data_IF_319707667398
#
_entry.id   IF_319707667398
#
_cell.length_a   1.000
_cell.length_b   1.000
_cell.length_c   1.000
_cell.angle_alpha   90.00
_cell.angle_beta   90.00
_cell.angle_gamma   90.00
#
_symmetry.space_group_name_H-M   'P 1'
#
loop_
_entity.id
_entity.type
_entity.pdbx_description
1 polymer ?
#
# COMPACT_ATOMS: atom_id res chain seq x y z
N UNK A 1 24.31 -33.89 -77.25
CA UNK A 1 24.07 -33.92 -75.77
C UNK A 1 24.26 -33.25 -74.03
N UNK A 2 23.62 -32.27 -73.72
CA UNK A 2 23.86 -31.99 -71.99
C UNK A 2 22.94 -31.08 -71.70
N UNK A 3 21.91 -31.80 -70.95
CA UNK A 3 21.11 -31.43 -70.34
C UNK A 3 21.67 -31.20 -69.03
N UNK A 4 21.75 -30.19 -67.82
CA UNK A 4 21.27 -30.33 -66.73
C UNK A 4 22.34 -29.54 -65.91
N UNK A 5 20.95 -28.21 -65.39
CA UNK A 5 21.66 -27.19 -64.38
C UNK A 5 20.80 -25.65 -64.70
N UNK A 6 19.33 -26.23 -63.89
CA UNK A 6 18.70 -24.59 -63.80
C UNK A 6 17.68 -25.49 -62.61
N UNK A 7 17.56 -26.49 -62.47
CA UNK A 7 16.02 -26.71 -61.55
C UNK A 7 16.35 -26.69 -59.85
N UNK A 8 18.06 -26.89 -59.46
CA UNK A 8 18.15 -27.16 -57.71
C UNK A 8 17.91 -25.75 -57.30
N UNK A 9 18.39 -24.53 -57.44
CA UNK A 9 18.60 -23.21 -56.80
C UNK A 9 17.22 -23.17 -56.32
N UNK A 10 16.25 -23.06 -56.91
CA UNK A 10 14.93 -22.38 -56.87
C UNK A 10 14.04 -23.19 -55.59
N UNK A 11 14.06 -24.68 -55.49
CA UNK A 11 13.78 -25.37 -54.13
C UNK A 11 14.10 -24.88 -53.12
N UNK A 12 15.25 -24.80 -52.59
CA UNK A 12 16.15 -24.03 -51.76
C UNK A 12 16.09 -22.58 -50.79
N UNK A 13 15.66 -21.93 -52.19
CA UNK A 13 15.34 -20.55 -51.54
C UNK A 13 13.86 -20.91 -51.14
N UNK A 14 12.44 -21.40 -51.31
CA UNK A 14 11.46 -21.65 -50.99
C UNK A 14 11.52 -22.17 -49.65
N UNK A 15 12.38 -23.52 -49.84
CA UNK A 15 12.61 -24.09 -48.28
C UNK A 15 13.15 -23.18 -47.06
N UNK A 16 13.97 -22.26 -47.65
CA UNK A 16 14.92 -21.49 -46.53
C UNK A 16 13.68 -20.16 -46.08
N UNK A 17 12.92 -19.43 -47.01
CA UNK A 17 11.54 -18.84 -46.89
C UNK A 17 11.06 -19.27 -46.32
N UNK A 18 10.41 -21.00 -46.45
CA UNK A 18 9.53 -21.33 -45.75
C UNK A 18 10.07 -21.68 -44.24
N UNK A 19 11.49 -21.92 -43.69
CA UNK A 19 11.86 -22.15 -42.68
C UNK A 19 12.08 -21.23 -41.84
N UNK A 20 11.68 -19.98 -42.44
CA UNK A 20 11.97 -18.14 -42.23
C UNK A 20 10.75 -17.90 -41.48
N UNK A 21 9.79 -18.38 -42.34
CA UNK A 21 8.28 -17.72 -41.84
C UNK A 21 7.78 -18.79 -40.89
N UNK A 22 7.94 -19.94 -40.62
CA UNK A 22 8.03 -20.49 -39.67
C UNK A 22 8.12 -20.16 -38.15
N UNK A 23 9.76 -20.14 -38.35
CA UNK A 23 10.50 -19.45 -37.16
C UNK A 23 9.80 -18.31 -36.56
N UNK A 24 9.51 -17.17 -37.83
CA UNK A 24 8.53 -16.21 -37.18
C UNK A 24 7.30 -16.19 -36.87
N UNK A 25 6.76 -17.71 -36.84
CA UNK A 25 5.34 -17.74 -36.09
C UNK A 25 5.47 -18.66 -34.45
N UNK A 26 6.79 -19.24 -34.31
CA UNK A 26 6.87 -19.73 -33.08
C UNK A 26 7.89 -18.88 -31.85
N UNK A 27 8.17 -17.74 -32.49
CA UNK A 27 8.27 -16.35 -31.53
C UNK A 27 6.91 -15.79 -31.52
N UNK A 28 6.31 -16.58 -30.52
CA UNK A 28 4.57 -15.92 -30.07
C UNK A 28 5.10 -15.09 -30.16
N UNK A 29 4.36 -14.23 -30.40
CA UNK A 29 3.21 -12.88 -29.46
C UNK A 29 2.76 -13.46 -28.19
N UNK A 30 3.32 -13.86 -27.13
CA UNK A 30 3.11 -13.76 -25.69
C UNK A 30 2.66 -12.63 -25.44
N UNK A 31 1.01 -12.56 -25.66
CA UNK A 31 0.56 -11.61 -24.84
C UNK A 31 1.06 -11.29 -23.84
N UNK A 32 1.90 -10.09 -22.97
CA UNK A 32 1.63 -10.05 -21.78
C UNK A 32 0.44 -10.37 -21.20
N UNK A 33 0.71 -11.31 -20.26
CA UNK A 33 -1.12 -11.46 -19.06
C UNK A 33 -1.01 -10.43 -18.36
N UNK A 34 -1.82 -9.05 -18.53
CA UNK A 34 -2.00 -8.20 -17.24
C UNK A 34 -2.78 -8.44 -16.45
N UNK A 35 -2.73 -8.63 -14.97
CA UNK A 35 -3.21 -8.90 -14.24
C UNK A 35 -3.98 -7.55 -13.55
N UNK A 36 -5.05 -7.69 -13.30
CA UNK A 36 -5.94 -6.11 -12.74
C UNK A 36 -5.91 -6.30 -11.00
N UNK A 37 -5.86 -5.58 -10.66
CA UNK A 37 -5.59 -6.02 -8.94
C UNK A 37 -6.42 -4.67 -8.31
N UNK A 38 -7.91 -5.61 -7.90
CA UNK A 38 -9.07 -4.39 -7.23
C UNK A 38 -8.46 -3.66 -5.83
N UNK A 39 -9.11 -2.50 -6.03
CA UNK A 39 -8.47 -1.86 -5.05
C UNK A 39 -9.08 -2.03 -3.74
N UNK A 40 -8.97 -1.71 -2.25
CA UNK A 40 -9.84 -1.70 -1.09
C UNK A 40 -10.46 -0.77 -1.17
N UNK A 41 -11.78 -0.50 -0.32
CA UNK A 41 -12.78 0.66 -0.67
C UNK A 41 -12.91 1.17 0.74
N UNK A 42 -13.71 2.68 1.14
CA UNK A 42 -14.15 2.81 1.87
C UNK A 42 -15.29 2.59 2.67
N UNK A 43 -15.71 2.26 3.90
CA UNK A 43 -16.99 2.09 4.63
C UNK A 43 -17.59 3.44 4.73
N UNK A 44 -16.76 4.19 5.65
CA UNK A 44 -17.74 4.49 6.67
C UNK A 44 -16.98 5.63 7.38
N UNK A 45 -15.64 5.82 7.72
CA UNK A 45 -14.73 6.82 8.27
C UNK A 45 -13.29 7.15 7.53
N UNK A 46 -13.18 8.25 7.20
CA UNK A 46 -12.38 8.86 6.43
C UNK A 46 -11.54 10.00 7.29
N UNK A 47 -10.75 9.74 7.84
CA UNK A 47 -10.44 10.63 9.37
C UNK A 47 -9.71 11.48 8.46
N UNK A 48 -10.14 12.75 8.53
CA UNK A 48 -9.24 14.45 8.13
C UNK A 48 -8.53 14.50 9.82
N UNK A 49 -7.32 15.34 9.54
CA UNK A 49 -6.56 15.48 10.38
C UNK A 49 -7.20 16.68 11.59
N UNK A 50 -8.40 17.27 11.61
CA UNK A 50 -9.28 18.18 12.86
C UNK A 50 -10.25 16.80 13.05
N UNK A 51 -10.26 16.25 12.84
CA UNK A 51 -11.35 15.30 13.18
C UNK A 51 -11.21 14.73 15.13
N UNK A 52 -11.97 15.08 16.18
CA UNK A 52 -12.36 14.65 17.13
C UNK A 52 -11.89 13.26 17.47
N UNK A 53 -11.36 13.59 18.44
CA UNK A 53 -10.24 11.98 18.80
C UNK A 53 -11.19 10.80 18.89
N UNK A 54 -12.53 10.77 19.25
CA UNK A 54 -13.52 9.36 18.37
C UNK A 54 -13.62 9.22 17.12
N UNK A 55 -13.18 10.14 15.85
CA UNK A 55 -12.99 9.91 14.97
C UNK A 55 -11.94 9.45 14.28
N UNK A 56 -10.69 9.58 14.86
CA UNK A 56 -9.15 9.24 14.86
C UNK A 56 -9.09 7.80 14.22
N UNK A 57 -9.78 6.93 13.67
CA UNK A 57 -9.49 6.23 13.68
C UNK A 57 -9.80 5.59 11.90
N UNK A 58 -9.11 4.48 10.96
CA UNK A 58 -9.05 4.05 9.73
C UNK A 58 -10.24 2.90 9.26
N UNK A 59 -11.50 3.09 8.73
CA UNK A 59 -12.07 1.83 8.40
C UNK A 59 -12.80 1.78 6.98
N UNK A 60 -11.96 1.19 6.45
CA UNK A 60 -12.47 0.61 5.06
C UNK A 60 -12.46 -1.58 4.74
N UNK A 61 -12.74 -1.64 3.40
CA UNK A 61 -12.73 -2.93 3.10
C UNK A 61 -12.10 -3.33 2.36
N UNK A 62 -11.62 -4.55 2.84
CA UNK A 62 -10.88 -5.65 1.63
C UNK A 62 -11.25 -5.87 0.22
N UNK A 63 -11.10 -6.00 -0.78
CA UNK A 63 -11.77 -6.46 -2.03
C UNK A 63 -11.07 -7.36 -2.13
N UNK A 64 -11.05 -8.98 -1.68
CA UNK A 64 -10.95 -10.17 -1.80
C UNK A 64 -11.55 -11.18 -2.91
N UNK A 65 -12.62 -10.83 -2.85
CA UNK A 65 -14.09 -11.68 -3.41
C UNK A 65 -13.45 -10.93 -5.03
N UNK A 66 -13.53 -9.60 -5.30
CA UNK A 66 -13.14 -9.76 -6.96
C UNK A 66 -11.14 -9.79 -7.22
N UNK A 67 -10.73 -10.25 -6.24
CA UNK A 67 -9.45 -10.61 -6.16
C UNK A 67 -9.46 -11.77 -6.05
N UNK A 68 -9.88 -12.73 -6.69
CA UNK A 68 -9.74 -14.30 -6.64
C UNK A 68 -7.95 -14.69 -7.11
N UNK A 69 -7.09 -15.25 -6.98
CA UNK A 69 -6.46 -16.18 -7.35
C UNK A 69 -6.75 -16.88 -9.05
N UNK A 70 -5.70 -16.28 -9.65
CA UNK A 70 -5.91 -16.30 -11.47
C UNK A 70 -5.36 -17.16 -12.15
N UNK A 71 -5.37 -18.24 -12.41
CA UNK A 71 -3.76 -18.88 -13.67
C UNK A 71 -2.59 -19.18 -12.33
N UNK A 72 -1.57 -18.72 -12.95
CA UNK A 72 -0.69 -18.38 -11.91
C UNK A 72 -0.63 -17.19 -11.25
N UNK A 73 -1.69 -16.16 -11.16
CA UNK A 73 -1.83 -15.34 -10.18
C UNK A 73 -2.25 -15.32 -8.84
N UNK A 74 -1.20 -15.23 -8.02
CA UNK A 74 -1.84 -15.27 -6.47
C UNK A 74 -2.21 -13.87 -5.62
N UNK A 75 -3.36 -13.63 -5.28
CA UNK A 75 -3.71 -12.85 -4.40
C UNK A 75 -2.72 -12.77 -3.02
N UNK A 76 -2.19 -11.67 -2.61
CA UNK A 76 -1.70 -11.71 -1.19
C UNK A 76 -2.04 -11.16 -0.03
N UNK A 77 -3.20 -10.49 -0.80
CA UNK A 77 -3.66 -9.64 0.43
C UNK A 77 -3.67 -7.75 0.67
N UNK A 78 -3.81 -7.21 1.90
CA UNK A 78 -3.69 -5.68 1.38
C UNK A 78 -2.89 -5.53 2.35
N UNK A 79 -1.97 -4.41 1.76
CA UNK A 79 -1.16 -3.52 2.08
C UNK A 79 -1.42 -2.03 2.54
N UNK A 80 -0.75 -1.72 3.80
CA UNK A 80 -1.38 -0.34 4.44
C UNK A 80 0.32 0.06 4.61
N UNK A 81 0.02 1.53 3.93
CA UNK A 81 1.04 2.53 3.92
C UNK A 81 0.46 3.67 5.09
N UNK A 82 1.87 3.85 5.56
CA UNK A 82 1.56 5.54 6.35
C UNK A 82 2.93 6.11 5.98
N UNK A 83 3.02 7.47 5.92
CA UNK A 83 3.91 8.78 5.88
C UNK A 83 3.40 9.52 7.24
N UNK A 84 4.50 10.35 7.95
CA UNK A 84 4.42 11.13 8.96
C UNK A 84 4.55 12.10 8.95
N UNK A 85 4.37 13.39 9.04
CA UNK A 85 4.64 14.94 8.82
C UNK A 85 4.32 15.47 9.71
N UNK A 86 5.48 16.69 10.36
CA UNK A 86 4.88 17.65 11.10
C UNK A 86 4.50 19.35 10.09
N UNK A 87 4.17 19.02 8.56
CA UNK A 87 3.47 19.71 8.15
C UNK A 87 2.25 19.08 7.46
N UNK A 88 0.71 19.12 7.46
CA UNK A 88 0.00 18.83 6.64
C UNK A 88 -0.42 19.29 5.17
N UNK A 89 0.17 20.78 5.39
CA UNK A 89 -0.02 21.11 3.87
C UNK A 89 0.56 20.94 2.83
N UNK A 90 1.53 19.72 3.32
CA UNK A 90 2.44 19.12 2.09
C UNK A 90 1.76 18.10 2.14
N UNK A 91 1.00 17.35 2.76
CA UNK A 91 -0.52 16.31 2.52
C UNK A 91 -1.04 16.33 0.96
N UNK A 92 -1.59 17.41 0.93
CA UNK A 92 -2.39 17.71 -0.06
C UNK A 92 -2.06 17.70 -1.84
N UNK A 93 -0.58 18.27 -1.66
CA UNK A 93 -0.25 18.24 -3.00
C UNK A 93 0.23 16.25 -3.80
N UNK A 94 0.62 15.87 -2.14
CA UNK A 94 0.81 14.14 -2.21
C UNK A 94 -0.55 13.27 -2.93
N UNK A 95 -1.77 13.91 -1.94
CA UNK A 95 -2.82 13.22 -2.20
C UNK A 95 -3.40 13.45 -3.82
N UNK A 96 -3.14 14.97 -4.02
CA UNK A 96 -3.48 14.80 -5.54
C UNK A 96 -3.04 14.48 -6.37
N UNK A 97 -1.56 14.20 -5.92
CA UNK A 97 -0.52 13.73 -7.44
C UNK A 97 -0.91 12.03 -7.27
N UNK A 98 -1.08 11.46 -6.40
CA UNK A 98 -1.71 9.96 -6.29
C UNK A 98 -3.07 10.17 -6.94
N UNK A 99 -3.84 10.62 -6.55
CA UNK A 99 -5.10 10.54 -7.22
C UNK A 99 -5.06 10.42 -8.69
N UNK A 100 -4.13 11.49 -9.24
CA UNK A 100 -3.90 11.46 -10.64
C UNK A 100 -3.55 10.25 -11.01
N UNK A 101 -2.36 10.06 -10.30
CA UNK A 101 -1.98 8.45 -10.69
C UNK A 101 -2.60 7.59 -11.15
N UNK A 102 -3.94 7.27 -9.97
CA UNK A 102 -4.47 6.67 -10.14
C UNK A 102 -5.74 6.47 -11.37
N UNK A 103 -5.24 7.17 -12.42
CA UNK A 103 -5.86 7.32 -13.82
C UNK A 103 -5.14 6.48 -15.10
N UNK A 104 -4.12 6.31 -14.71
CA UNK A 104 -2.96 5.85 -15.31
C UNK A 104 -3.92 3.94 -15.63
N UNK A 105 -3.59 3.86 -16.79
CA UNK A 105 -3.77 2.30 -17.14
C UNK A 105 -3.14 1.17 -16.89
N UNK A 106 -1.90 1.60 -15.93
CA UNK A 106 -0.98 0.29 -15.20
C UNK A 106 -1.49 0.76 -14.08
N UNK A 107 -2.03 0.18 -13.52
CA UNK A 107 -2.93 0.14 -11.69
C UNK A 107 -1.83 -0.02 -10.64
N UNK A 108 -0.50 -0.36 -11.28
CA UNK A 108 0.55 -0.58 -10.33
C UNK A 108 1.57 1.02 -10.26
N UNK A 109 0.96 1.89 -11.17
CA UNK A 109 1.61 3.30 -11.09
C UNK A 109 1.28 3.80 -9.90
N UNK A 110 0.53 3.72 -9.25
CA UNK A 110 0.26 4.72 -7.94
C UNK A 110 0.81 4.47 -6.93
N UNK A 111 0.69 2.57 -6.61
CA UNK A 111 1.15 2.34 -6.06
C UNK A 111 2.48 2.41 -5.94
N UNK A 112 3.51 2.35 -7.20
CA UNK A 112 5.18 2.55 -7.05
C UNK A 112 5.31 4.12 -7.00
N UNK A 113 4.41 5.16 -7.43
CA UNK A 113 5.22 6.15 -7.03
C UNK A 113 4.44 6.73 -5.51
N UNK A 114 3.72 6.05 -4.88
CA UNK A 114 3.58 6.32 -3.23
C UNK A 114 4.76 5.59 -2.00
N UNK A 115 5.40 4.46 -2.91
CA UNK A 115 6.32 3.77 -2.51
C UNK A 115 7.66 4.42 -2.73
N UNK A 116 8.00 4.26 -3.95
CA UNK A 116 9.19 4.97 -4.00
C UNK A 116 9.63 6.17 -4.64
N UNK A 117 8.54 7.38 -5.02
CA UNK A 117 8.67 8.49 -4.95
C UNK A 117 8.62 9.20 -3.45
N UNK A 118 7.24 9.15 -3.02
CA UNK A 118 6.47 9.46 -1.75
C UNK A 118 7.32 9.03 -0.55
N UNK A 119 7.80 7.87 -0.40
CA UNK A 119 8.54 6.88 0.28
C UNK A 119 7.78 6.86 1.17
N UNK A 120 6.39 6.17 1.32
CA UNK A 120 5.21 6.11 2.04
C UNK A 120 5.69 4.11 2.54
N UNK A 121 5.92 4.20 4.09
CA UNK A 121 6.28 3.02 4.68
C UNK A 121 5.19 1.54 4.78
N UNK A 122 5.14 0.59 5.24
CA UNK A 122 4.48 -0.34 4.78
C UNK A 122 4.28 -0.24 6.62
N UNK A 123 2.93 -0.14 6.88
CA UNK A 123 2.50 -0.19 8.24
C UNK A 123 2.69 -1.82 8.52
N UNK A 124 2.94 -2.14 9.87
CA UNK A 124 3.65 -2.87 10.62
C UNK A 124 2.54 -3.39 11.48
N UNK A 125 2.70 -4.31 12.34
CA UNK A 125 2.02 -5.16 12.84
C UNK A 125 2.86 -6.00 14.41
N UNK A 126 2.73 -5.76 15.74
CA UNK A 126 3.74 -6.83 16.53
C UNK A 126 3.78 -8.47 16.15
N UNK A 127 2.38 -9.05 15.22
CA UNK A 127 2.81 -9.61 14.64
C UNK A 127 3.60 -10.26 13.41
N UNK A 128 3.78 -9.05 12.47
CA UNK A 128 5.17 -9.12 11.47
C UNK A 128 4.38 -9.71 10.45
N UNK A 129 2.98 -9.33 10.29
CA UNK A 129 2.61 -10.13 8.63
C UNK A 129 3.08 -8.46 7.31
N UNK A 130 3.39 -9.42 6.50
CA UNK A 130 3.39 -8.92 5.10
C UNK A 130 2.57 -9.15 3.82
N UNK A 131 1.56 -9.01 3.63
CA UNK A 131 0.91 -7.59 3.52
C UNK A 131 0.24 -7.74 5.05
N UNK A 132 -0.22 -6.53 5.29
CA UNK A 132 -0.70 -6.28 6.87
C UNK A 132 -1.76 -7.15 7.14
N UNK A 133 -2.31 -6.94 6.14
CA UNK A 133 -3.92 -8.10 6.07
C UNK A 133 -3.44 -9.05 4.84
N UNK A 134 -3.35 -10.41 5.37
CA UNK A 134 -2.77 -11.23 4.51
C UNK A 134 -4.35 -12.22 4.27
N UNK A 135 -4.36 -12.08 2.32
CA UNK A 135 -5.49 -12.67 1.81
C UNK A 135 -6.19 -14.11 3.10
N UNK A 136 -7.51 -14.08 2.81
CA UNK A 136 -7.99 -15.31 3.14
C UNK A 136 -9.21 -15.72 2.69
N UNK A 137 -9.62 -14.94 1.09
CA UNK A 137 -10.21 -15.44 0.18
C UNK A 137 -11.55 -14.90 0.53
N UNK A 138 -11.98 -14.28 1.61
CA UNK A 138 -12.88 -13.02 1.13
C UNK A 138 -12.81 -11.60 2.38
N UNK A 139 -13.80 -11.00 1.62
CA UNK A 139 -13.74 -9.26 1.92
C UNK A 139 -13.94 -9.07 3.78
N UNK A 140 -12.84 -8.23 4.05
CA UNK A 140 -13.25 -8.08 5.42
C UNK A 140 -12.84 -6.67 5.49
N UNK A 141 -14.01 -6.32 6.67
CA UNK A 141 -13.92 -5.11 7.08
C UNK A 141 -12.99 -4.95 8.22
N UNK A 142 -11.79 -3.60 8.01
CA UNK A 142 -10.52 -3.66 9.10
C UNK A 142 -10.87 -1.89 9.75
N UNK A 143 -10.75 -2.39 10.91
CA UNK A 143 -10.38 -0.71 11.35
C UNK A 143 -8.84 -0.86 11.88
N UNK A 144 -8.49 0.70 12.02
CA UNK A 144 -6.76 0.80 12.71
C UNK A 144 -7.13 2.27 13.83
N UNK A 145 -6.18 2.31 14.86
CA UNK A 145 -6.46 3.60 15.15
C UNK A 145 -4.61 3.12 15.48
N UNK A 146 -4.04 4.07 15.54
CA UNK A 146 -2.16 3.85 15.66
C UNK A 146 -1.96 4.11 16.74
N UNK A 147 -2.66 4.70 17.84
CA UNK A 147 -2.37 5.31 18.62
C UNK A 147 -3.03 5.46 19.97
N UNK A 148 -2.79 5.21 21.53
CA UNK A 148 -3.38 5.80 22.52
C UNK A 148 -3.97 6.98 22.35
N UNK A 149 -5.24 7.50 22.45
CA UNK A 149 -5.64 8.66 22.55
C UNK A 149 -6.90 9.33 23.76
N UNK A 150 -6.60 8.16 24.76
CA UNK A 150 -7.93 7.96 26.06
C UNK A 150 -7.60 6.43 26.85
N UNK A 151 -7.30 6.75 28.31
CA UNK A 151 -7.07 5.71 28.90
C UNK A 151 -8.34 4.73 28.92
N UNK A 152 -9.24 4.33 27.57
CA UNK A 152 -10.30 3.50 27.38
C UNK A 152 -10.42 2.40 26.22
N UNK A 153 -10.68 1.52 26.47
CA UNK A 153 -10.42 0.46 25.29
C UNK A 153 -11.13 0.88 24.03
N UNK A 154 -11.75 1.87 23.78
CA UNK A 154 -12.49 2.30 22.85
C UNK A 154 -11.51 3.54 21.71
N UNK A 155 -10.49 3.52 22.28
CA UNK A 155 -9.09 4.60 21.85
C UNK A 155 -8.22 4.24 22.28
N UNK A 156 -7.85 3.02 22.30
CA UNK A 156 -6.68 2.51 22.13
C UNK A 156 -6.01 2.11 20.89
N UNK A 157 -4.54 2.57 20.91
CA UNK A 157 -3.66 2.01 19.83
C UNK A 157 -4.45 0.01 19.01
N UNK A 158 -4.53 0.13 17.72
CA UNK A 158 -5.53 -1.08 17.73
C UNK A 158 -6.06 -1.27 15.86
N UNK A 159 -5.56 -2.94 15.75
CA UNK A 159 -5.97 -3.05 14.07
C UNK A 159 -7.31 -4.49 14.76
N UNK A 160 -8.02 -4.03 14.25
CA UNK A 160 -9.15 -5.10 14.06
C UNK A 160 -9.01 -5.55 13.14
N UNK A 161 -9.22 -6.99 12.73
CA UNK A 161 -9.64 -7.70 11.12
C UNK A 161 -10.83 -8.30 11.39
N UNK A 162 -11.97 -8.24 10.37
CA UNK A 162 -12.93 -8.28 10.47
C UNK A 162 -14.05 -7.48 11.54
N UNK A 163 -13.95 -5.89 11.08
CA UNK A 163 -14.34 -5.65 12.39
C UNK A 163 -16.24 -5.19 11.88
N UNK A 164 -16.64 -5.43 13.15
CA UNK A 164 -18.40 -5.57 12.96
C UNK A 164 -18.96 -4.26 13.19
N UNK A 165 -18.17 -3.08 13.82
CA UNK A 165 -18.86 -1.51 14.66
C UNK A 165 -18.57 -1.19 15.91
N UNK A 166 -18.37 -2.42 16.58
CA UNK A 166 -17.83 -2.39 18.07
C UNK A 166 -16.14 -2.25 18.04
N UNK A 167 -15.79 -0.90 18.55
CA UNK A 167 -14.26 -1.13 18.66
C UNK A 167 -13.41 -1.18 20.24
N UNK A 168 -15.05 -1.50 20.90
CA UNK A 168 -14.48 -2.25 22.46
C UNK A 168 -13.59 -3.20 22.58
N UNK A 169 -13.45 -4.42 21.47
CA UNK A 169 -13.04 -5.50 21.86
C UNK A 169 -11.47 -5.64 21.45
N UNK A 170 -11.42 -7.18 21.75
CA UNK A 170 -9.95 -7.12 21.81
C UNK A 170 -9.29 -6.93 20.31
N UNK A 171 -7.96 -6.35 20.17
CA UNK A 171 -7.34 -6.09 18.68
C UNK A 171 -7.16 -7.41 18.48
N UNK A 172 -6.90 -7.70 17.26
CA UNK A 172 -6.70 -8.55 16.15
C UNK A 172 -4.54 -8.30 16.13
N UNK A 173 -4.28 -6.89 16.29
CA UNK A 173 -2.74 -6.87 16.36
C UNK A 173 -2.89 -4.90 16.72
N UNK A 174 -1.74 -4.93 17.33
CA UNK A 174 -1.15 -3.33 17.66
C UNK A 174 -0.29 -3.04 16.46
N UNK A 175 -0.57 -1.62 16.02
CA UNK A 175 -0.16 -1.23 14.50
C UNK A 175 1.73 -0.91 15.31
N UNK A 176 2.12 -0.61 14.27
CA UNK A 176 3.76 -0.83 14.76
C UNK A 176 4.34 -0.28 13.15
N UNK A 177 5.08 0.74 13.21
CA UNK A 177 5.86 1.69 11.97
C UNK A 177 7.69 0.85 12.14
N UNK A 178 8.11 1.51 11.03
CA UNK A 178 9.65 0.91 11.21
C UNK A 178 9.86 -0.39 10.72
N UNK A 179 9.42 -1.50 10.12
CA UNK A 179 9.60 -2.50 10.35
C UNK A 179 9.15 -3.35 11.36
N UNK A 180 8.13 -3.11 12.31
CA UNK A 180 7.41 -3.70 13.69
C UNK A 180 8.11 -3.38 14.45
N UNK A 181 8.96 -2.25 14.60
CA UNK A 181 9.65 -1.56 15.76
C UNK A 181 9.03 -1.11 16.85
N UNK A 182 8.60 0.23 16.17
CA UNK A 182 8.58 1.72 16.98
C UNK A 182 6.68 1.92 17.04
N UNK A 183 6.28 2.55 18.18
CA UNK A 183 4.82 2.76 17.86
C UNK A 183 4.77 4.41 17.37
N UNK A 184 3.15 4.40 17.64
CA UNK A 184 2.98 6.27 16.89
C UNK A 184 2.83 7.02 17.64
N UNK A 185 3.44 7.00 18.98
CA UNK A 185 3.39 7.38 20.29
C UNK A 185 4.27 8.83 20.02
N UNK A 186 5.37 8.67 19.30
CA UNK A 186 6.37 9.67 19.37
C UNK A 186 7.60 10.31 19.75
N UNK A 187 7.90 9.08 21.33
CA UNK A 187 8.66 9.26 22.13
C UNK A 187 7.55 10.20 23.00
N UNK A 188 6.63 9.92 22.89
CA UNK A 188 5.43 10.76 24.26
C UNK A 188 5.60 10.26 25.76
N UNK A 189 5.97 8.54 25.69
CA UNK A 189 6.01 8.08 27.16
C UNK A 189 7.50 8.64 26.94
N UNK A 190 8.69 8.89 26.80
CA UNK A 190 10.20 9.00 26.82
C UNK A 190 10.82 7.94 26.00
N UNK A 191 11.95 8.28 25.86
CA UNK A 191 12.25 7.34 24.94
C UNK A 191 12.75 6.13 25.74
N UNK A 192 12.43 6.17 26.96
CA UNK A 192 12.85 4.85 27.67
C UNK A 192 12.35 3.29 27.18
N UNK A 193 11.02 3.79 26.53
CA UNK A 193 10.40 2.30 25.88
C UNK A 193 10.93 2.53 24.77
N UNK A 194 11.33 1.12 24.48
CA UNK A 194 11.80 0.45 23.28
C UNK A 194 10.77 0.99 21.67
N UNK A 195 9.90 0.92 22.09
CA UNK A 195 8.73 1.00 21.00
C UNK A 195 8.64 2.40 20.98
N UNK A 196 8.44 3.40 21.78
CA UNK A 196 7.86 5.06 21.83
C UNK A 196 9.48 5.83 21.60
N UNK A 197 9.58 6.08 20.21
CA UNK A 197 10.67 6.47 19.97
C UNK A 197 9.94 8.06 19.15
N UNK A 198 11.17 9.31 19.80
CA UNK A 198 10.65 10.49 19.08
C UNK A 198 11.28 10.34 17.32
N UNK A 199 10.90 11.31 16.92
CA UNK A 199 11.36 11.24 15.21
C UNK A 199 12.05 12.27 14.91
N UNK A 200 13.08 11.50 14.21
CA UNK A 200 14.32 12.06 13.91
C UNK A 200 14.25 12.59 12.74
N UNK A 201 14.50 13.91 11.94
CA UNK A 201 14.75 14.49 10.60
C UNK A 201 15.54 13.44 9.38
N UNK A 202 15.64 12.31 10.27
CA UNK A 202 16.59 11.47 8.91
C UNK A 202 15.54 9.98 9.05
N UNK A 203 14.84 9.90 9.68
CA UNK A 203 13.38 9.00 9.85
C UNK A 203 13.10 8.81 8.69
N UNK A 204 12.98 7.92 8.02
CA UNK A 204 12.64 7.81 6.15
C UNK A 204 11.42 7.50 6.06
N UNK A 205 10.56 7.15 7.45
CA UNK A 205 9.26 7.39 7.27
C UNK A 205 8.34 8.45 7.67
N UNK A 206 9.12 10.08 8.07
CA UNK A 206 8.84 11.04 8.22
C UNK A 206 9.21 12.15 7.19
N UNK A 207 8.36 12.53 6.68
CA UNK A 207 8.80 14.55 5.85
C UNK A 207 8.94 15.10 6.61
N UNK A 208 10.07 15.39 7.13
CA UNK A 208 9.91 16.50 8.07
C UNK A 208 10.24 17.47 7.10
N UNK A 209 10.02 18.90 7.72
CA UNK A 209 9.72 20.26 7.41
C UNK A 209 11.12 21.00 8.56
N UNK A 210 11.89 22.01 8.04
CA UNK A 210 12.76 22.20 8.43
C UNK A 210 11.94 23.95 9.07
N UNK A 211 10.47 24.32 8.26
CA UNK A 211 9.48 25.43 8.62
C UNK A 211 9.05 25.23 9.76
N UNK A 212 9.12 23.94 10.56
CA UNK A 212 8.57 24.31 11.84
C UNK A 212 7.50 22.95 11.89
N UNK A 213 6.45 22.99 13.02
CA UNK A 213 4.98 22.62 12.33
C UNK A 213 4.06 23.55 11.75
N UNK A 214 2.71 22.61 11.60
CA UNK A 214 1.63 23.23 10.77
C UNK A 214 1.14 24.82 11.95
N UNK A 215 1.26 26.03 11.47
CA UNK A 215 0.64 26.80 11.85
C UNK A 215 -0.66 26.36 13.28
N UNK A 216 -0.63 26.32 14.73
CA UNK A 216 -1.66 26.23 15.74
C UNK A 216 -1.38 24.62 16.44
N UNK A 217 -0.73 24.06 15.35
CA UNK A 217 -0.71 22.34 15.78
C UNK A 217 0.84 22.13 15.87
N UNK A 218 1.69 22.57 17.44
CA UNK A 218 2.74 22.19 17.50
C UNK A 218 2.46 21.43 18.31
N UNK A 219 3.88 20.33 18.16
CA UNK A 219 3.69 18.92 18.84
C UNK A 219 3.05 17.93 17.96
N UNK A 220 1.90 18.62 17.35
CA UNK A 220 1.33 17.19 16.46
C UNK A 220 1.86 17.23 15.16
N UNK A 221 1.92 15.51 15.37
CA UNK A 221 2.43 15.34 13.77
C UNK A 221 1.71 15.10 12.74
N UNK A 222 1.17 14.70 11.50
CA UNK A 222 0.22 14.02 10.78
C UNK A 222 0.45 13.04 10.42
N UNK A 223 -0.12 11.78 10.85
CA UNK A 223 0.20 10.28 10.10
C UNK A 223 -0.74 10.07 8.75
N UNK A 224 -0.50 10.14 7.49
CA UNK A 224 -1.35 10.15 6.46
C UNK A 224 -1.15 8.52 5.88
N UNK A 225 -2.10 8.11 5.43
CA UNK A 225 -2.13 6.69 5.41
C UNK A 225 -3.32 5.92 4.24
N UNK A 226 -2.82 4.92 3.28
CA UNK A 226 -3.12 4.31 2.31
C UNK A 226 -2.95 3.03 2.17
N UNK A 227 -4.22 2.23 1.49
CA UNK A 227 -4.52 0.83 1.58
C UNK A 227 -4.12 0.66 -0.16
N UNK A 228 -3.75 -0.75 -0.41
CA UNK A 228 -3.27 -1.64 -1.54
C UNK A 228 -3.59 -2.85 -1.46
N UNK A 229 -4.32 -3.41 -2.34
CA UNK A 229 -4.86 -4.80 -2.65
C UNK A 229 -3.05 -5.07 -3.57
N UNK A 230 -2.35 -6.44 -2.99
CA UNK A 230 -1.33 -6.86 -3.39
C UNK A 230 -1.30 -8.59 -4.08
N UNK A 231 -0.64 -8.68 -5.26
CA UNK A 231 -0.80 -9.90 -5.44
C UNK A 231 0.44 -10.25 -6.45
N UNK A 232 0.31 -11.00 -6.96
CA UNK A 232 2.01 -11.25 -7.71
C UNK A 232 1.42 -12.56 -8.77
N UNK A 233 2.41 -12.57 -9.97
CA UNK A 233 2.16 -13.36 -11.02
C UNK A 233 3.17 -14.73 -10.55
N UNK A 234 3.46 -15.22 -12.04
CA UNK A 234 4.44 -16.41 -12.00
C UNK A 234 5.68 -16.16 -12.11
N UNK A 235 6.40 -14.89 -12.19
CA UNK A 235 7.68 -14.40 -11.89
C UNK A 235 8.21 -13.61 -10.77
N UNK A 236 6.86 -13.83 -9.84
CA UNK A 236 6.70 -13.10 -8.85
C UNK A 236 6.80 -11.65 -8.90
N UNK A 237 6.73 -11.01 -10.02
CA UNK A 237 6.30 -9.26 -9.94
C UNK A 237 5.11 -9.37 -9.02
N UNK A 238 5.31 -8.10 -8.40
CA UNK A 238 4.33 -7.63 -7.22
C UNK A 238 3.64 -7.05 -8.45
N UNK A 239 2.29 -7.09 -8.11
CA UNK A 239 0.58 -6.64 -8.94
C UNK A 239 -0.23 -5.76 -7.83
N UNK A 240 0.15 -4.35 -8.24
CA UNK A 240 -0.48 -3.70 -7.47
C UNK A 240 -2.18 -3.14 -7.50
N UNK A 241 -3.46 -3.19 -6.96
CA UNK A 241 -4.14 -1.59 -7.37
C UNK A 241 -3.73 -0.62 -7.56
N UNK A 242 -4.73 0.38 -7.80
CA UNK A 242 -4.49 1.78 -7.60
C UNK A 242 -4.69 2.03 -6.04
N UNK A 243 -4.15 2.71 -5.71
CA UNK A 243 -4.57 3.33 -3.98
C UNK A 243 -5.83 4.10 -3.38
N UNK A 244 -5.89 3.70 -2.45
CA UNK A 244 -6.93 4.17 -1.73
C UNK A 244 -6.57 4.92 -0.65
N UNK A 245 -6.80 6.40 -0.77
CA UNK A 245 -6.56 7.36 0.60
C UNK A 245 -7.17 6.90 1.88
N UNK A 246 -6.69 6.98 3.00
CA UNK A 246 -7.88 6.01 3.73
C UNK A 246 -8.05 7.88 4.77
N UNK A 247 -7.27 8.29 5.04
CA UNK A 247 -7.02 9.74 5.47
C UNK A 247 -6.10 10.26 6.12
N UNK A 248 -6.34 11.01 7.43
CA UNK A 248 -5.03 11.22 8.01
C UNK A 248 -5.62 12.14 9.52
N UNK A 249 -4.54 11.46 10.53
CA UNK A 249 -4.92 11.70 11.73
C UNK A 249 -3.47 12.23 12.33
N UNK A 250 -3.80 13.49 13.51
CA UNK A 250 -3.31 13.97 14.00
C UNK A 250 -3.11 13.04 15.17
N UNK A 251 -1.59 13.14 15.98
CA UNK A 251 -0.75 12.63 17.15
C UNK A 251 -0.20 13.75 17.82
N UNK A 252 -0.79 14.15 18.78
CA UNK A 252 -0.30 15.03 19.78
C UNK A 252 1.06 13.87 20.79
N UNK A 253 2.31 14.52 20.18
CA UNK A 253 3.89 13.77 20.96
C UNK A 253 3.88 13.99 22.21
N UNK A 254 2.99 15.17 22.76
CA UNK A 254 3.09 15.56 24.27
C UNK A 254 1.83 15.34 25.20
N UNK A 255 1.00 14.82 24.76
CA UNK A 255 -0.38 14.07 25.41
C UNK A 255 -0.79 13.04 25.06
N UNK A 256 -1.38 12.15 26.36
CA UNK A 256 -2.26 10.92 25.89
C UNK A 256 -3.61 11.22 25.77
N UNK A 257 -4.08 12.10 26.39
CA UNK A 257 -5.35 12.47 25.86
C UNK A 257 -5.58 13.91 24.75
N UNK A 258 -5.46 13.44 23.68
CA UNK A 258 -5.46 14.30 22.65
C UNK A 258 -6.88 13.96 21.72
#
# INVERSE_FOLDING_TARGET
>A
MKRGGAVRRKYHLYELFSLAACCLCFFGCGLEEYYVVEAPFIIQQEPKYDSEFTLRYFDFKTNETENPNRGSFVFLGTAVYYKIYNRHESITSVTSALSSANNSTDASYAANLLKDTYKYKQLGSEAGSTPLIRATGADRRIYIRLTNYQNNRFYQAKIIVGYTGDSSVSPTNVPKRAGNRYSFDFGRDGDNDKASKTLFSTDTDYNYSSSGFSSGYGNIYFVDMYAVSVGRDENYTEQCSKVLHLGTVPINASSKDN
#
